data_IF_214838505280
#
_entry.id   IF_214838505280
#
_cell.length_a   1.000
_cell.length_b   1.000
_cell.length_c   1.000
_cell.angle_alpha   90.00
_cell.angle_beta   90.00
_cell.angle_gamma   90.00
#
_symmetry.space_group_name_H-M   'P 1'
#
loop_
_entity.id
_entity.type
_entity.pdbx_description
1 polymer ?
#
# COMPACT_ATOMS: atom_id res chain seq x y z
N UNK A 1 6.18 -5.33 14.21
CA UNK A 1 5.67 -4.15 13.14
C UNK A 1 4.19 -3.54 12.13
N UNK A 2 3.67 -4.33 12.54
CA UNK A 2 2.35 -4.03 12.49
C UNK A 2 1.79 -2.68 13.22
N UNK A 3 2.15 -2.85 15.12
CA UNK A 3 1.43 -1.23 14.93
C UNK A 3 2.31 0.06 14.65
N UNK A 4 3.40 -0.08 14.09
CA UNK A 4 4.21 0.73 13.14
C UNK A 4 3.64 1.01 11.26
N UNK A 5 2.94 -0.08 11.39
CA UNK A 5 2.28 0.35 10.23
C UNK A 5 1.08 1.25 9.84
N UNK A 6 0.13 0.38 11.42
CA UNK A 6 -1.04 1.67 11.71
C UNK A 6 -0.56 3.15 12.64
N UNK A 7 0.38 2.91 13.21
CA UNK A 7 0.85 4.47 13.08
C UNK A 7 0.95 5.10 11.95
N UNK A 8 1.65 4.47 11.13
CA UNK A 8 1.76 5.14 9.67
C UNK A 8 0.75 5.51 9.17
N UNK A 9 -0.41 4.73 8.68
CA UNK A 9 -2.05 4.88 8.47
C UNK A 9 -2.08 6.43 9.31
N UNK A 10 -2.24 6.42 10.51
CA UNK A 10 -2.74 7.58 11.48
C UNK A 10 -1.95 8.85 10.62
N UNK A 11 -0.87 9.34 10.56
CA UNK A 11 0.03 10.06 9.71
C UNK A 11 -0.42 11.09 8.57
N UNK A 12 -0.81 9.31 7.63
CA UNK A 12 -1.12 9.32 6.10
C UNK A 12 -2.47 9.17 5.96
N UNK A 13 -3.21 9.71 6.68
CA UNK A 13 -4.60 8.93 7.09
C UNK A 13 -5.96 9.35 5.69
N UNK A 14 -5.33 11.09 5.18
CA UNK A 14 -5.99 11.85 3.95
C UNK A 14 -6.19 10.81 2.93
N UNK A 15 -5.50 9.80 2.63
CA UNK A 15 -5.84 9.16 1.86
C UNK A 15 -6.80 8.19 1.94
N UNK A 16 -6.72 7.65 2.99
CA UNK A 16 -7.68 6.47 3.27
C UNK A 16 -9.31 7.21 3.70
N UNK A 17 -9.06 8.03 4.31
CA UNK A 17 -10.59 9.27 4.18
C UNK A 17 -10.84 9.73 2.78
N UNK A 18 -10.05 10.32 2.37
CA UNK A 18 -10.95 10.64 0.60
C UNK A 18 -11.09 9.16 0.07
N UNK A 19 -10.40 8.44 -0.29
CA UNK A 19 -10.92 6.67 -0.65
C UNK A 19 -12.33 6.22 0.10
N UNK A 20 -12.74 6.54 1.36
CA UNK A 20 -13.73 5.89 2.22
C UNK A 20 -14.96 6.92 1.89
N UNK A 21 -14.83 8.37 1.92
CA UNK A 21 -15.93 9.29 1.04
C UNK A 21 -16.22 8.91 -0.12
N UNK A 22 -15.35 8.39 -1.16
CA UNK A 22 -16.05 7.93 -2.49
C UNK A 22 -16.69 6.79 -2.34
N UNK A 23 -16.21 5.97 -1.08
CA UNK A 23 -16.51 4.38 -1.22
C UNK A 23 -18.72 4.84 -0.27
N UNK A 24 -18.52 6.11 0.13
CA UNK A 24 -19.55 5.92 0.79
C UNK A 24 -20.86 6.54 -0.32
N UNK A 25 -20.18 7.12 -1.13
CA UNK A 25 -21.41 7.47 -2.69
C UNK A 25 -21.71 6.48 -3.63
N UNK A 26 -20.63 5.53 -3.08
CA UNK A 26 -21.37 4.18 -4.06
C UNK A 26 -22.39 3.01 -3.94
N UNK A 27 -23.20 2.69 -4.50
CA UNK A 27 -24.12 1.99 -4.31
C UNK A 27 -23.85 0.50 -3.77
N UNK A 28 -22.64 0.01 -4.68
CA UNK A 28 -22.27 -0.94 -4.18
C UNK A 28 -20.62 -1.40 -3.95
N UNK A 29 -19.78 -2.32 -3.71
CA UNK A 29 -18.34 -2.31 -3.32
C UNK A 29 -17.83 -2.39 -4.75
N UNK A 30 -18.33 -2.89 -5.73
CA UNK A 30 -17.91 -3.39 -6.96
C UNK A 30 -17.89 -1.78 -7.96
N UNK A 31 -18.63 -1.23 -7.29
CA UNK A 31 -18.75 0.69 -8.26
C UNK A 31 -17.69 0.99 -7.42
N UNK A 32 -16.79 1.07 -6.04
CA UNK A 32 -16.36 2.05 -5.33
C UNK A 32 -14.98 1.06 -6.30
N UNK A 33 -14.53 -0.34 -6.08
CA UNK A 33 -13.42 -0.80 -6.92
C UNK A 33 -12.75 -0.25 -7.80
N UNK A 34 -14.26 -0.54 -8.39
CA UNK A 34 -13.97 0.04 -10.03
C UNK A 34 -13.13 1.36 -10.30
N UNK A 35 -13.93 2.52 -9.74
CA UNK A 35 -13.12 3.82 -9.14
C UNK A 35 -11.95 3.84 -8.65
N UNK A 36 -11.83 3.73 -7.46
CA UNK A 36 -10.62 3.60 -6.38
C UNK A 36 -9.39 2.94 -7.81
N UNK A 37 -9.47 2.06 -8.26
CA UNK A 37 -8.43 1.31 -8.59
C UNK A 37 -8.38 1.61 -10.37
N UNK A 38 -9.20 2.25 -10.78
CA UNK A 38 -9.11 3.13 -11.78
C UNK A 38 -8.01 4.32 -11.69
N UNK A 39 -8.01 4.79 -10.73
CA UNK A 39 -7.50 6.52 -10.49
C UNK A 39 -6.16 6.29 -10.91
N UNK A 40 -5.45 5.23 -10.62
CA UNK A 40 -3.83 4.82 -10.89
C UNK A 40 -2.66 6.01 -10.95
N UNK A 41 -2.83 6.12 -9.34
CA UNK A 41 -1.84 7.16 -9.65
C UNK A 41 0.00 7.22 -9.73
N UNK A 42 0.24 8.25 -9.80
CA UNK A 42 1.50 8.10 -10.92
C UNK A 42 2.49 7.11 -10.18
N UNK A 43 2.84 6.92 -8.79
CA UNK A 43 3.26 6.51 -7.96
C UNK A 43 2.89 5.09 -7.26
N UNK A 44 1.89 5.11 -7.88
CA UNK A 44 0.90 3.74 -7.17
C UNK A 44 0.47 3.14 -8.10
N UNK A 45 0.60 1.69 -8.20
CA UNK A 45 -0.57 0.89 -9.58
C UNK A 45 -1.85 0.02 -8.69
N UNK A 46 -2.23 -0.14 -9.53
CA UNK A 46 -2.91 -1.39 -8.53
C UNK A 46 -3.42 -2.00 -10.12
N UNK A 47 -3.67 -3.40 -9.87
CA UNK A 47 -4.32 -4.82 -10.69
C UNK A 47 -5.09 -5.37 -10.00
N UNK A 48 -6.43 -5.88 -10.84
CA UNK A 48 -7.66 -6.50 -9.79
C UNK A 48 -7.84 -7.99 -10.94
N UNK A 49 -7.64 -9.05 -10.26
CA UNK A 49 -8.20 -9.99 -11.03
C UNK A 49 -9.13 -10.84 -10.25
N UNK A 50 -10.38 -10.52 -10.15
CA UNK A 50 -11.32 -11.12 -9.28
C UNK A 50 -11.54 -10.57 -7.57
N UNK A 51 -11.03 -11.22 -6.94
CA UNK A 51 -11.69 -11.13 -5.65
C UNK A 51 -9.67 -10.95 -4.80
N UNK A 52 -8.54 -10.72 -5.76
CA UNK A 52 -7.15 -9.97 -5.77
C UNK A 52 -7.15 -8.72 -5.93
N UNK A 53 -6.91 -8.04 -5.66
CA UNK A 53 -6.12 -6.68 -5.69
C UNK A 53 -4.53 -6.89 -5.81
N UNK A 54 -3.64 -6.59 -6.69
CA UNK A 54 -2.23 -6.42 -6.32
C UNK A 54 -2.00 -4.55 -6.40
N UNK A 55 -1.50 -4.52 -5.49
CA UNK A 55 -1.02 -3.20 -4.61
C UNK A 55 0.29 -2.43 -5.08
N UNK A 56 0.96 -1.66 -5.82
CA UNK A 56 2.24 -1.70 -6.32
C UNK A 56 2.82 0.14 -6.01
N UNK A 57 3.67 -0.56 -4.90
CA UNK A 57 4.36 1.01 -4.64
C UNK A 57 5.77 1.32 -5.69
N UNK A 58 5.83 2.55 -6.12
CA UNK A 58 7.17 2.34 -6.71
C UNK A 58 8.06 3.62 -6.29
N UNK A 59 9.01 3.48 -5.19
CA UNK A 59 9.49 4.81 -3.98
C UNK A 59 10.86 5.46 -5.00
N UNK A 60 11.56 4.70 -6.40
CA UNK A 60 12.13 4.92 -6.93
C UNK A 60 11.54 6.35 -8.01
N UNK A 61 10.32 6.23 -8.17
CA UNK A 61 9.77 7.85 -9.04
C UNK A 61 9.45 8.93 -8.42
N UNK A 62 9.95 8.47 -7.03
CA UNK A 62 9.64 10.02 -6.26
C UNK A 62 10.82 10.84 -6.10
N UNK A 63 12.20 10.09 -6.06
CA UNK A 63 13.43 10.81 -6.08
C UNK A 63 14.65 9.96 -6.22
N UNK A 64 15.64 9.91 -6.80
CA UNK A 64 17.06 9.33 -6.87
C UNK A 64 17.20 9.31 -5.05
N UNK A 65 17.94 8.23 -5.39
CA UNK A 65 18.21 7.04 -3.97
C UNK A 65 17.12 7.22 -3.11
N UNK A 66 15.41 7.21 -3.36
CA UNK A 66 14.59 6.33 -2.11
C UNK A 66 14.40 5.49 -3.10
N UNK A 67 14.35 4.73 -1.54
CA UNK A 67 14.15 2.89 -1.72
C UNK A 67 13.17 2.62 -0.93
N UNK A 68 12.35 3.47 -0.28
CA UNK A 68 11.27 3.41 0.80
C UNK A 68 10.81 4.40 1.41
N UNK A 69 9.42 4.80 0.99
CA UNK A 69 8.34 5.86 1.63
C UNK A 69 8.51 5.82 3.53
N UNK A 70 8.83 4.65 4.15
CA UNK A 70 9.39 4.79 5.04
C UNK A 70 10.39 5.86 5.20
N UNK A 71 10.40 7.07 6.69
CA UNK A 71 11.65 7.65 6.74
C UNK A 71 13.02 6.87 7.37
N UNK A 72 12.57 5.86 7.84
CA UNK A 72 13.35 4.81 8.54
C UNK A 72 14.79 4.62 7.24
N UNK A 73 13.83 3.69 6.15
CA UNK A 73 14.24 3.28 5.24
C UNK A 73 14.80 3.89 3.49
N UNK A 74 14.29 5.22 3.60
CA UNK A 74 14.37 5.83 2.78
C UNK A 74 15.24 5.68 1.95
N UNK A 75 16.44 6.54 2.64
CA UNK A 75 17.94 6.65 2.29
C UNK A 75 19.13 5.60 2.33
N UNK A 76 18.39 4.54 2.36
CA UNK A 76 18.77 3.17 2.75
C UNK A 76 19.68 3.01 1.20
N UNK A 77 21.82 3.04 1.38
CA UNK A 77 22.45 2.94 0.42
C UNK A 77 21.91 1.51 -0.34
N UNK A 78 22.48 1.74 -1.76
CA UNK A 78 22.36 0.89 -2.82
C UNK A 78 23.08 -0.01 -2.47
N UNK A 79 22.43 -1.59 -2.79
CA UNK A 79 23.29 -2.68 -2.46
C UNK A 79 23.28 -3.50 -0.73
N UNK A 80 22.46 -2.27 0.37
CA UNK A 80 22.75 -2.88 1.55
C UNK A 80 21.12 -3.45 1.48
N UNK A 81 20.78 -4.70 2.30
CA UNK A 81 19.81 -5.08 2.43
C UNK A 81 19.13 -4.79 3.71
N UNK A 82 18.25 -4.93 3.93
CA UNK A 82 17.95 -5.04 5.53
C UNK A 82 16.84 -6.32 5.64
N UNK A 83 16.23 -6.61 7.11
CA UNK A 83 15.54 -7.62 7.40
C UNK A 83 13.92 -7.36 6.57
N UNK A 84 13.43 -8.22 5.69
CA UNK A 84 11.65 -8.33 5.33
C UNK A 84 10.78 -7.62 6.67
N UNK A 85 11.14 -8.23 7.88
CA UNK A 85 10.17 -7.68 9.13
C UNK A 85 10.07 -5.90 8.77
N UNK A 86 10.85 -5.63 8.10
CA UNK A 86 10.09 -3.98 8.41
C UNK A 86 9.14 -3.99 7.19
N UNK A 87 9.70 -4.27 5.75
CA UNK A 87 7.85 -4.11 5.13
C UNK A 87 7.06 -4.59 5.81
N UNK A 88 6.79 -5.35 6.62
CA UNK A 88 5.67 -5.84 7.44
C UNK A 88 5.00 -4.45 7.99
N UNK A 89 5.76 -3.59 8.13
CA UNK A 89 5.05 -1.95 8.38
C UNK A 89 4.35 -1.93 7.28
N UNK A 90 4.82 -1.53 6.07
CA UNK A 90 3.43 -1.25 5.38
C UNK A 90 2.65 -2.32 4.58
N UNK A 91 3.08 -3.21 4.93
CA UNK A 91 1.68 -4.55 4.60
C UNK A 91 0.79 -4.50 5.92
N UNK A 92 1.24 -3.74 6.78
CA UNK A 92 -0.18 -3.45 8.41
C UNK A 92 -0.68 -2.20 7.94
N UNK A 93 -0.21 -1.18 7.09
CA UNK A 93 -0.35 0.04 6.24
C UNK A 93 -1.84 -0.43 5.47
N UNK A 94 -1.04 -0.80 4.77
CA UNK A 94 -1.89 -1.38 3.33
C UNK A 94 -3.18 -2.21 3.88
N UNK A 95 -2.97 -2.68 4.82
CA UNK A 95 -4.32 -3.67 5.55
C UNK A 95 -5.24 -2.67 6.38
N UNK A 96 -4.50 -2.17 6.87
CA UNK A 96 -5.43 -1.49 7.98
C UNK A 96 -5.91 -0.11 7.43
N UNK A 97 -5.68 0.64 6.02
CA UNK A 97 -6.21 0.90 4.89
C UNK A 97 -7.33 0.78 4.41
N UNK A 98 -7.39 -0.60 3.64
CA UNK A 98 -8.52 -1.28 3.11
C UNK A 98 -8.88 -1.55 4.07
N UNK A 99 -9.36 -2.37 4.93
CA UNK A 99 -9.96 -2.06 6.50
C UNK A 99 -11.21 -0.94 6.44
N UNK A 100 -10.47 -0.07 6.93
CA UNK A 100 -10.46 1.53 7.25
C UNK A 100 -12.08 2.11 6.27
N UNK A 101 -11.88 1.48 5.25
CA UNK A 101 -12.69 1.72 4.13
C UNK A 101 -13.61 0.57 3.70
N UNK A 102 -13.84 -0.39 4.03
CA UNK A 102 -14.46 -1.39 3.48
C UNK A 102 -15.26 -2.03 4.87
N UNK A 103 -14.42 -1.81 5.83
CA UNK A 103 -15.11 -1.93 7.04
C UNK A 103 -15.55 -3.31 7.72
N UNK A 104 -14.35 -4.01 7.13
CA UNK A 104 -14.23 -5.56 7.44
C UNK A 104 -12.91 -6.02 7.37
N UNK A 105 -12.56 -7.48 7.83
CA UNK A 105 -11.03 -7.50 8.11
C UNK A 105 -10.62 -8.13 6.61
N UNK A 106 -9.33 -8.08 6.48
CA UNK A 106 -9.09 -7.81 4.80
C UNK A 106 -7.55 -8.91 5.13
N UNK A 107 -7.32 -10.02 4.35
CA UNK A 107 -5.86 -10.09 4.37
C UNK A 107 -4.94 -9.72 3.47
N UNK A 108 -3.62 -9.19 3.82
CA UNK A 108 -3.01 -8.91 3.37
C UNK A 108 -1.66 -9.21 2.72
N UNK A 109 -0.66 -9.63 2.01
CA UNK A 109 0.55 -10.57 2.03
C UNK A 109 1.46 -9.72 1.07
N UNK A 110 2.40 -9.78 1.99
CA UNK A 110 3.94 -8.75 1.03
C UNK A 110 4.40 -10.00 -0.35
N UNK A 111 4.40 -9.44 -1.46
CA UNK A 111 4.79 -10.29 -2.42
C UNK A 111 6.25 -9.37 -2.71
N UNK A 112 6.68 -8.78 -3.56
CA UNK A 112 7.72 -8.05 -3.80
C UNK A 112 8.00 -6.78 -2.79
N UNK A 113 9.20 -6.30 -2.93
CA UNK A 113 9.89 -5.16 -2.15
C UNK A 113 10.95 -4.64 -2.57
N UNK A 114 11.11 -3.03 -2.67
CA UNK A 114 11.93 -2.66 -2.95
C UNK A 114 13.71 -2.57 -2.56
N UNK A 115 13.23 -2.94 -1.11
CA UNK A 115 14.46 -2.80 -0.41
C UNK A 115 15.52 -3.90 -0.52
N UNK A 116 14.85 -5.14 -0.78
CA UNK A 116 15.60 -6.52 -1.40
C UNK A 116 15.69 -6.41 -2.87
N UNK A 117 15.76 -5.05 -3.28
CA UNK A 117 16.11 -4.63 -4.93
C UNK A 117 15.24 -4.95 -5.73
N UNK A 118 13.55 -5.37 -5.73
CA UNK A 118 12.84 -5.25 -6.35
C UNK A 118 12.62 -3.79 -7.09
N UNK A 119 12.14 -3.46 -8.39
CA UNK A 119 11.95 -1.89 -8.87
C UNK A 119 10.34 -1.56 -8.32
N UNK A 120 9.21 -2.44 -7.46
CA UNK A 120 8.25 -2.20 -6.99
C UNK A 120 8.11 -2.77 -5.74
N UNK A 121 7.40 -2.03 -4.81
CA UNK A 121 6.73 -3.51 -3.58
C UNK A 121 5.41 -3.81 -3.87
N UNK A 122 5.18 -5.03 -3.85
CA UNK A 122 4.21 -5.61 -4.44
C UNK A 122 2.98 -5.85 -3.10
N UNK A 123 1.83 -5.80 -2.79
CA UNK A 123 0.95 -6.25 -1.67
C UNK A 123 -0.13 -7.14 -2.22
N UNK A 124 -0.50 -8.30 -2.40
CA UNK A 124 -1.65 -8.99 -2.25
C UNK A 124 -2.40 -8.75 -1.69
N UNK A 125 -3.99 -8.20 -1.83
CA UNK A 125 -5.22 -7.91 -1.07
C UNK A 125 -5.98 -8.71 -1.64
N UNK A 126 -6.47 -9.26 -0.27
CA UNK A 126 -7.91 -10.74 -1.06
C UNK A 126 -9.29 -9.85 0.41
N UNK A 127 -9.87 -9.62 -0.96
CA UNK A 127 -10.82 -8.85 -0.86
C UNK A 127 -11.65 -9.80 0.01
#
# INVERSE_FOLDING_TARGET
MTACGHACLTVNIKGMEASKEVRRKCATEEEFLNIELNAQPDITRFERNGEIINWYYTPRKIGKGIRCFCPLLSMLPEGINVSLTYCQCSRAFVQAYWEGILGRPIKVELGETSITGAEECKFIIHL
#
